data_IF_748906444617
#
_entry.id   IF_748906444617
#
_cell.length_a   1.000
_cell.length_b   1.000
_cell.length_c   1.000
_cell.angle_alpha   90.00
_cell.angle_beta   90.00
_cell.angle_gamma   90.00
#
_symmetry.space_group_name_H-M   'P 1'
#
loop_
_entity.id
_entity.type
_entity.pdbx_description
1 polymer ?
#
# COMPACT_ATOMS: atom_id res chain seq x y z
N UNK A 1 35.46 24.20 11.99
CA UNK A 1 35.71 22.54 11.91
C UNK A 1 34.65 21.92 13.49
N UNK A 2 33.01 21.46 12.92
CA UNK A 2 32.78 21.02 14.15
C UNK A 2 32.78 19.12 13.98
N UNK A 3 33.76 18.94 15.29
CA UNK A 3 33.65 17.81 15.40
C UNK A 3 32.36 16.59 15.94
N UNK A 4 32.01 16.05 14.97
CA UNK A 4 30.95 15.33 14.86
C UNK A 4 31.56 13.81 15.97
N UNK A 5 31.74 14.42 17.39
CA UNK A 5 31.20 13.31 18.38
C UNK A 5 30.22 12.16 17.84
N UNK A 6 31.28 11.05 17.22
CA UNK A 6 30.36 10.05 16.75
C UNK A 6 30.18 9.19 18.13
N UNK A 7 28.39 9.14 18.89
CA UNK A 7 28.25 8.34 20.09
C UNK A 7 28.24 7.22 20.08
N UNK A 8 29.24 6.49 20.31
CA UNK A 8 29.68 5.07 19.99
C UNK A 8 28.90 4.37 21.22
N UNK A 9 28.54 4.82 21.86
CA UNK A 9 27.17 4.13 23.19
C UNK A 9 25.79 3.96 22.59
N UNK A 10 25.58 3.92 21.57
CA UNK A 10 24.30 4.19 21.04
C UNK A 10 24.14 2.65 20.00
N UNK A 11 25.70 2.20 20.04
CA UNK A 11 25.60 0.40 19.16
C UNK A 11 25.44 -0.35 20.16
N UNK A 12 25.91 -0.49 21.56
CA UNK A 12 25.67 -1.67 22.45
C UNK A 12 24.02 -1.44 22.66
N UNK A 13 23.64 -0.14 23.03
CA UNK A 13 22.55 0.46 23.49
C UNK A 13 21.08 -0.71 22.77
N UNK A 14 21.35 -0.59 21.29
CA UNK A 14 20.75 -1.09 20.28
C UNK A 14 21.01 -2.58 19.69
N UNK A 15 21.72 -2.88 20.21
CA UNK A 15 21.91 -4.34 20.58
C UNK A 15 21.03 -5.34 21.74
N UNK A 16 21.17 -4.47 22.79
CA UNK A 16 20.63 -5.08 24.67
C UNK A 16 18.97 -4.83 23.97
N UNK A 17 18.45 -3.68 23.59
CA UNK A 17 16.86 -3.75 22.89
C UNK A 17 16.70 -4.57 22.05
N UNK A 18 17.57 -4.85 21.11
CA UNK A 18 17.09 -5.99 19.98
C UNK A 18 17.28 -7.74 20.94
N UNK A 19 17.78 -7.80 21.74
CA UNK A 19 18.18 -8.88 22.65
C UNK A 19 16.82 -8.94 23.31
N UNK A 20 16.48 -7.91 24.03
CA UNK A 20 15.13 -7.80 24.93
C UNK A 20 14.34 -8.47 24.15
N UNK A 21 13.92 -7.11 23.07
CA UNK A 21 12.62 -7.77 22.03
C UNK A 21 12.92 -8.98 21.71
N UNK A 22 14.20 -9.99 21.17
CA UNK A 22 14.35 -11.42 21.07
C UNK A 22 13.67 -12.45 22.22
N UNK A 23 13.83 -11.68 23.65
CA UNK A 23 13.60 -12.88 24.45
C UNK A 23 11.97 -12.54 24.93
N UNK A 24 11.64 -11.04 24.88
CA UNK A 24 10.14 -11.39 24.88
C UNK A 24 9.23 -12.23 24.03
N UNK A 25 9.90 -11.82 22.49
CA UNK A 25 8.85 -12.61 21.75
C UNK A 25 9.21 -13.92 21.86
N UNK A 26 10.33 -14.77 22.44
CA UNK A 26 10.05 -15.88 22.22
C UNK A 26 9.45 -16.47 23.87
N UNK A 27 9.37 -16.06 24.85
CA UNK A 27 9.34 -15.99 26.29
C UNK A 27 8.05 -16.10 26.74
N UNK A 28 7.43 -14.59 25.62
CA UNK A 28 5.97 -14.46 26.01
C UNK A 28 4.87 -15.54 25.42
N UNK A 29 3.91 -15.76 26.14
CA UNK A 29 3.09 -16.86 25.96
C UNK A 29 1.44 -16.15 25.52
N UNK A 30 0.91 -16.39 24.96
CA UNK A 30 -0.51 -15.58 24.83
C UNK A 30 -1.29 -16.30 25.70
N UNK A 31 -2.18 -16.05 26.68
CA UNK A 31 -2.96 -17.28 27.22
C UNK A 31 -4.31 -17.69 26.99
N UNK A 32 -4.48 -18.15 25.70
CA UNK A 32 -5.38 -18.80 25.01
C UNK A 32 -4.76 -20.15 24.67
N UNK A 33 -3.37 -20.45 24.21
CA UNK A 33 -2.93 -21.76 23.83
C UNK A 33 -1.14 -21.37 24.07
N UNK A 34 -0.43 -22.38 24.31
CA UNK A 34 0.76 -23.00 24.71
C UNK A 34 1.64 -22.15 23.39
N UNK A 35 1.85 -21.42 22.40
CA UNK A 35 2.30 -20.45 21.42
C UNK A 35 3.13 -19.45 22.26
N UNK A 36 4.18 -19.48 21.73
CA UNK A 36 4.86 -18.25 21.96
C UNK A 36 4.95 -17.36 20.94
N UNK A 37 4.94 -15.87 21.34
CA UNK A 37 4.64 -14.70 20.56
C UNK A 37 5.11 -14.86 19.30
N UNK A 38 6.22 -15.61 18.84
CA UNK A 38 7.21 -16.25 17.49
C UNK A 38 6.43 -17.39 16.27
N UNK A 39 5.70 -17.93 17.49
CA UNK A 39 4.98 -19.17 16.61
C UNK A 39 3.57 -18.59 16.48
N UNK A 40 2.95 -17.32 16.70
CA UNK A 40 1.73 -16.72 16.61
C UNK A 40 1.91 -15.71 15.62
N UNK A 41 3.23 -15.42 15.65
CA UNK A 41 3.79 -14.21 14.79
C UNK A 41 3.54 -15.25 13.08
N UNK A 42 4.61 -16.63 13.02
CA UNK A 42 4.78 -16.85 11.92
C UNK A 42 3.36 -17.81 11.64
N UNK A 43 2.27 -18.21 12.77
CA UNK A 43 0.77 -18.70 12.22
C UNK A 43 0.53 -17.37 11.25
N UNK A 44 0.60 -16.50 11.76
CA UNK A 44 -0.42 -15.33 11.03
C UNK A 44 0.38 -14.96 9.80
N UNK A 45 1.88 -15.15 9.51
CA UNK A 45 2.64 -15.13 8.16
C UNK A 45 2.10 -15.46 7.35
N UNK A 46 2.31 -17.34 7.78
CA UNK A 46 2.17 -18.61 7.15
C UNK A 46 0.23 -18.51 6.74
N UNK A 47 -0.91 -17.78 6.96
CA UNK A 47 -1.84 -17.40 7.11
C UNK A 47 -1.57 -16.12 5.82
N UNK A 48 -1.20 -15.20 5.81
CA UNK A 48 -1.40 -14.27 5.07
C UNK A 48 -0.42 -14.21 3.73
N UNK A 49 0.88 -15.66 3.97
CA UNK A 49 1.30 -16.36 2.63
C UNK A 49 0.50 -17.04 1.46
N UNK A 50 -0.46 -17.96 2.38
CA UNK A 50 -1.05 -18.90 1.49
C UNK A 50 -1.95 -18.36 0.73
N UNK A 51 -3.08 -16.91 1.24
CA UNK A 51 -3.75 -16.13 0.87
C UNK A 51 -3.64 -15.04 -0.20
N UNK A 52 -3.70 -15.69 -1.60
CA UNK A 52 -3.55 -14.37 -2.74
C UNK A 52 -4.80 -13.83 -3.08
N UNK A 53 -3.84 -12.42 -3.37
CA UNK A 53 -5.08 -10.81 -3.40
C UNK A 53 -4.34 -10.81 -4.42
N UNK A 54 -5.31 -11.56 -5.76
CA UNK A 54 -5.09 -10.85 -7.19
C UNK A 54 -4.68 -9.53 -7.38
N UNK A 55 -5.43 -8.20 -6.70
CA UNK A 55 -5.25 -6.87 -7.10
C UNK A 55 -4.30 -6.54 -6.29
N UNK A 56 -3.82 -6.40 -5.02
CA UNK A 56 -2.48 -6.10 -4.50
C UNK A 56 -1.31 -6.47 -5.57
N UNK A 57 -1.26 -7.28 -6.26
CA UNK A 57 0.14 -6.72 -7.71
C UNK A 57 -0.16 -6.00 -8.48
N UNK A 58 -1.30 -5.82 -8.90
CA UNK A 58 -1.37 -4.77 -9.39
C UNK A 58 -1.16 -3.51 -9.20
N UNK A 59 -1.71 -3.17 -7.83
CA UNK A 59 -1.36 -1.85 -6.91
C UNK A 59 -0.35 -1.24 -6.77
N UNK A 60 0.83 -2.43 -6.57
CA UNK A 60 1.78 -2.16 -6.36
C UNK A 60 2.66 -2.18 -7.56
N UNK A 61 2.47 -2.47 -9.08
CA UNK A 61 2.58 -2.23 -10.11
C UNK A 61 2.48 -0.70 -10.50
N UNK A 62 1.08 -0.36 -10.30
CA UNK A 62 1.22 0.83 -10.71
C UNK A 62 1.24 1.39 -9.50
N UNK A 63 1.77 1.85 -8.24
CA UNK A 63 2.12 2.49 -7.65
C UNK A 63 4.15 2.48 -7.83
N UNK A 64 4.63 1.51 -7.90
CA UNK A 64 5.83 1.46 -8.83
C UNK A 64 5.87 2.36 -10.03
N UNK A 65 5.07 2.35 -10.97
CA UNK A 65 5.52 2.78 -12.26
C UNK A 65 5.45 4.61 -12.46
N UNK A 66 4.88 5.32 -11.30
CA UNK A 66 5.50 6.81 -11.20
C UNK A 66 6.50 6.67 -10.18
N UNK A 67 7.02 5.86 -9.63
CA UNK A 67 8.61 5.96 -8.86
C UNK A 67 9.45 5.84 -9.49
N UNK A 68 9.34 5.04 -10.47
CA UNK A 68 10.53 4.69 -12.11
C UNK A 68 10.46 5.83 -13.54
N UNK A 69 9.05 6.51 -13.40
CA UNK A 69 9.09 7.62 -14.20
C UNK A 69 10.00 9.06 -13.27
N UNK A 70 9.99 8.91 -12.27
CA UNK A 70 10.51 10.08 -11.17
C UNK A 70 11.54 10.09 -11.13
N UNK A 71 12.41 8.26 -11.39
CA UNK A 71 13.42 8.37 -11.33
C UNK A 71 14.28 9.08 -12.50
N UNK A 72 13.57 8.25 -13.29
CA UNK A 72 14.46 9.15 -14.66
C UNK A 72 14.34 10.76 -14.43
N UNK A 73 13.51 11.13 -14.00
CA UNK A 73 13.52 12.93 -14.37
C UNK A 73 14.00 13.41 -12.71
N UNK A 74 14.43 12.46 -12.00
CA UNK A 74 14.80 13.13 -10.74
C UNK A 74 15.97 13.97 -10.55
N UNK A 75 16.93 14.29 -11.16
CA UNK A 75 17.43 16.02 -11.46
C UNK A 75 16.83 17.16 -11.13
N UNK A 76 15.90 16.93 -12.35
CA UNK A 76 14.62 18.21 -12.24
C UNK A 76 14.03 18.47 -11.16
N UNK A 77 13.04 17.06 -10.62
CA UNK A 77 12.28 17.04 -9.39
C UNK A 77 13.18 17.46 -8.20
N UNK A 78 14.37 17.39 -8.11
CA UNK A 78 15.16 17.82 -6.98
C UNK A 78 15.00 19.44 -7.13
N UNK A 79 15.45 20.38 -8.02
CA UNK A 79 15.56 21.62 -8.25
C UNK A 79 14.37 22.05 -7.58
N UNK A 80 12.72 21.51 -7.79
CA UNK A 80 11.68 22.20 -7.73
C UNK A 80 11.16 21.94 -6.54
N UNK A 81 11.58 20.83 -5.73
CA UNK A 81 11.20 20.45 -4.46
C UNK A 81 11.74 20.46 -3.31
N UNK A 82 11.80 21.30 -2.33
CA UNK A 82 12.65 21.77 -1.13
C UNK A 82 12.33 20.26 -0.24
N UNK A 83 11.63 19.56 0.06
CA UNK A 83 10.99 18.19 0.57
C UNK A 83 11.53 16.87 0.03
N UNK A 84 12.61 16.92 -0.67
CA UNK A 84 13.54 15.87 -1.00
C UNK A 84 13.68 14.31 -0.59
N UNK A 85 13.88 15.16 0.29
CA UNK A 85 13.92 13.61 1.90
C UNK A 85 13.73 12.71 1.91
N UNK A 86 12.26 13.44 1.93
CA UNK A 86 10.84 12.25 2.39
C UNK A 86 10.38 11.58 1.35
N UNK A 87 10.37 12.33 -0.26
CA UNK A 87 10.13 11.43 -1.23
C UNK A 87 11.39 10.34 -1.88
N UNK A 88 12.36 10.93 -1.45
CA UNK A 88 13.06 9.58 -1.48
C UNK A 88 13.06 8.26 -0.82
N UNK A 89 12.67 8.55 0.34
CA UNK A 89 12.12 7.52 1.19
C UNK A 89 11.12 6.84 0.93
N UNK A 90 10.18 7.16 0.12
CA UNK A 90 8.87 7.09 -0.55
C UNK A 90 8.52 6.33 -1.86
N UNK A 91 9.98 6.88 -2.53
CA UNK A 91 10.43 5.93 -3.78
C UNK A 91 11.59 4.84 -3.16
N UNK A 92 12.14 4.50 -2.24
CA UNK A 92 12.71 3.57 -1.78
C UNK A 92 11.91 2.30 -1.53
N UNK A 93 10.35 2.82 -0.33
CA UNK A 93 9.36 1.83 -0.07
C UNK A 93 8.98 1.73 -1.26
N UNK A 94 8.40 2.03 -2.17
CA UNK A 94 7.96 1.70 -3.24
C UNK A 94 8.20 1.08 -4.00
N UNK A 95 9.79 0.64 -4.24
CA UNK A 95 10.71 -0.16 -4.80
C UNK A 95 10.84 -1.74 -3.83
N UNK A 96 11.33 -1.43 -2.98
CA UNK A 96 11.30 -2.53 -1.58
C UNK A 96 9.63 -3.26 -1.79
N UNK A 97 8.56 -2.73 -2.12
CA UNK A 97 7.74 -3.42 -2.49
C UNK A 97 7.28 -4.60 -3.39
N UNK A 98 8.19 -4.32 -4.63
CA UNK A 98 8.40 -5.21 -5.51
C UNK A 98 9.02 -6.58 -4.83
N UNK A 99 9.94 -6.86 -4.55
CA UNK A 99 10.63 -8.36 -4.12
C UNK A 99 9.50 -8.61 -3.22
N UNK A 100 9.33 -7.77 -2.43
CA UNK A 100 8.21 -8.31 -0.82
C UNK A 100 6.63 -9.18 -1.70
N UNK A 101 6.33 -8.93 -3.18
CA UNK A 101 5.40 -9.29 -3.62
C UNK A 101 5.99 -11.11 -3.22
N UNK A 102 6.98 -11.38 -3.19
CA UNK A 102 7.27 -13.17 -3.76
C UNK A 102 7.20 -13.53 -1.98
N UNK A 103 7.18 -12.80 -0.56
CA UNK A 103 6.70 -13.32 0.21
C UNK A 103 5.19 -13.68 0.77
N UNK A 104 4.59 -12.14 0.96
CA UNK A 104 2.92 -12.35 1.11
C UNK A 104 2.49 -11.39 -0.07
N UNK A 105 0.93 -11.94 -0.30
CA UNK A 105 0.86 -10.90 -1.97
C UNK A 105 -0.75 -10.13 -0.69
N UNK A 106 -1.13 -10.62 -0.08
CA UNK A 106 -2.30 -9.86 0.71
C UNK A 106 -1.23 -8.90 1.70
N UNK A 107 -0.62 -9.19 2.41
CA UNK A 107 -0.15 -8.27 3.38
C UNK A 107 0.47 -6.99 2.37
N UNK A 108 1.06 -6.79 0.87
CA UNK A 108 1.83 -6.82 -0.05
C UNK A 108 0.48 -5.50 -0.23
N UNK A 109 -0.82 -5.93 -0.73
CA UNK A 109 -2.14 -5.54 -1.07
C UNK A 109 -2.30 -4.70 -0.14
N UNK A 110 -2.36 -4.71 0.99
CA UNK A 110 -2.49 -3.41 2.25
C UNK A 110 -1.52 -2.45 2.27
N UNK A 111 -0.23 -3.06 2.35
CA UNK A 111 0.95 -2.33 1.91
C UNK A 111 0.85 -1.19 0.85
N UNK A 112 0.20 -1.82 -0.51
CA UNK A 112 -0.18 -0.64 -2.14
C UNK A 112 -1.42 0.30 -1.12
N UNK A 113 -2.22 0.19 -0.70
CA UNK A 113 -3.29 1.06 -0.05
C UNK A 113 -2.56 1.76 0.32
N UNK A 114 -1.33 1.72 1.51
CA UNK A 114 -0.64 2.81 2.29
C UNK A 114 -0.02 3.73 1.29
N UNK A 115 0.66 2.96 0.46
CA UNK A 115 1.47 3.62 -0.74
C UNK A 115 0.67 4.18 -1.88
N UNK A 116 -0.31 4.17 -1.70
CA UNK A 116 -1.24 5.20 -2.68
C UNK A 116 -1.29 6.73 -2.99
N UNK A 117 -0.89 7.06 -1.92
CA UNK A 117 0.09 8.28 -1.53
C UNK A 117 0.78 8.89 -2.06
N UNK A 118 1.66 8.03 -2.44
CA UNK A 118 3.17 8.37 -3.43
C UNK A 118 2.72 8.44 -4.55
N UNK A 119 1.72 7.78 -5.46
CA UNK A 119 1.05 8.31 -6.43
C UNK A 119 0.46 9.93 -6.86
N UNK A 120 -0.07 10.21 -5.74
CA UNK A 120 -0.19 11.24 -5.45
C UNK A 120 0.67 12.55 -5.32
N UNK A 121 1.95 12.03 -4.85
CA UNK A 121 2.82 12.77 -4.47
C UNK A 121 3.84 13.50 -5.86
N UNK A 122 4.03 12.34 -6.68
CA UNK A 122 4.39 12.07 -7.61
C UNK A 122 4.03 12.68 -9.00
N UNK A 123 2.88 12.21 -9.02
CA UNK A 123 2.32 13.08 -10.84
C UNK A 123 2.25 14.02 -10.60
N UNK A 124 1.47 15.23 -10.08
CA UNK A 124 1.38 16.61 -10.28
C UNK A 124 3.10 17.01 -10.27
N UNK A 125 4.08 16.77 -9.01
CA UNK A 125 5.43 16.90 -9.28
C UNK A 125 6.05 16.81 -10.96
N UNK A 126 5.90 15.34 -11.20
CA UNK A 126 6.25 15.29 -12.90
C UNK A 126 5.26 16.04 -13.61
N UNK A 127 4.19 16.47 -14.16
CA UNK A 127 3.76 17.46 -14.77
C UNK A 127 4.41 18.91 -14.65
N UNK A 128 4.42 19.08 -13.03
CA UNK A 128 5.33 20.37 -12.59
C UNK A 128 6.55 20.82 -13.28
N UNK A 129 7.05 19.67 -13.56
CA UNK A 129 8.84 19.59 -14.15
C UNK A 129 8.04 20.10 -15.30
N UNK A 130 7.56 19.48 -16.56
CA UNK A 130 7.76 20.07 -17.61
C UNK A 130 7.62 21.66 -17.85
N UNK A 131 9.04 21.88 -19.07
CA UNK A 131 9.33 23.24 -18.94
C UNK A 131 8.36 24.05 -20.34
N UNK A 132 7.24 23.53 -20.70
CA UNK A 132 6.63 23.66 -21.49
C UNK A 132 5.10 23.62 -21.74
N UNK A 133 4.07 24.46 -21.85
CA UNK A 133 2.60 24.58 -21.16
C UNK A 133 2.16 23.32 -22.40
N UNK A 134 2.37 22.97 -23.33
CA UNK A 134 2.06 21.73 -24.43
C UNK A 134 2.78 20.97 -23.66
N UNK A 135 3.75 20.06 -23.63
CA UNK A 135 4.09 19.22 -22.66
C UNK A 135 3.22 18.52 -21.46
N UNK A 136 3.12 19.96 -20.32
CA UNK A 136 2.44 19.75 -19.11
C UNK A 136 0.40 19.25 -19.54
N UNK A 137 -0.03 19.63 -20.62
CA UNK A 137 -1.24 19.11 -21.05
C UNK A 137 -1.10 18.01 -21.86
N UNK A 138 -0.20 17.74 -21.96
CA UNK A 138 0.31 15.93 -23.26
C UNK A 138 0.06 15.27 -21.53
N UNK A 139 1.18 15.37 -20.75
CA UNK A 139 1.02 14.42 -19.54
C UNK A 139 0.57 14.66 -18.36
N UNK A 140 -0.59 15.39 -18.59
CA UNK A 140 -1.86 15.62 -18.13
C UNK A 140 -2.97 14.76 -18.18
N UNK A 141 -3.29 14.63 -19.98
CA UNK A 141 -4.11 14.03 -20.77
C UNK A 141 -3.59 12.24 -20.56
N UNK A 142 -2.31 12.39 -20.79
CA UNK A 142 -1.72 10.74 -20.61
C UNK A 142 -2.25 10.15 -19.26
N UNK A 143 -2.25 10.90 -18.02
CA UNK A 143 -2.31 10.86 -16.92
C UNK A 143 -3.76 9.99 -16.39
N UNK A 144 -4.83 11.24 -17.34
CA UNK A 144 -6.05 10.96 -17.40
C UNK A 144 -6.31 9.57 -17.59
N UNK A 145 -6.25 9.75 -18.99
CA UNK A 145 -6.02 8.24 -20.14
C UNK A 145 -5.75 7.10 -19.28
N UNK A 146 -4.79 6.99 -18.43
CA UNK A 146 -4.17 5.98 -17.73
C UNK A 146 -5.41 5.52 -16.14
N UNK A 147 -5.55 6.20 -15.58
CA UNK A 147 -6.32 6.18 -15.02
C UNK A 147 -7.93 5.56 -15.48
N UNK A 148 -8.38 6.56 -16.24
CA UNK A 148 -9.33 6.05 -17.20
C UNK A 148 -9.61 4.30 -17.20
N UNK A 149 -8.43 4.14 -17.87
CA UNK A 149 -8.31 2.18 -18.27
C UNK A 149 -8.49 1.81 -17.11
N UNK A 150 -7.36 2.45 -15.99
CA UNK A 150 -7.09 1.69 -14.55
C UNK A 150 -8.75 0.97 -14.44
N UNK A 151 -9.47 2.32 -14.16
CA UNK A 151 -11.31 2.43 -13.77
C UNK A 151 -11.67 1.60 -14.54
N UNK A 152 -11.81 1.44 -16.00
CA UNK A 152 -12.16 0.53 -16.87
C UNK A 152 -12.14 -0.93 -16.39
N UNK A 153 -10.91 -1.36 -16.41
CA UNK A 153 -10.19 -2.67 -16.17
C UNK A 153 -11.14 -3.17 -14.54
N UNK A 154 -10.83 -1.92 -13.67
CA UNK A 154 -11.31 -2.37 -11.78
C UNK A 154 -13.05 -2.43 -12.71
N UNK A 155 -13.81 -2.06 -12.63
CA UNK A 155 -14.90 -1.79 -13.16
C UNK A 155 -15.66 -3.34 -13.94
N UNK A 156 -14.94 -3.88 -14.98
CA UNK A 156 -15.22 -5.23 -15.96
C UNK A 156 -14.45 -6.38 -15.19
N UNK A 157 -13.31 -6.02 -14.49
CA UNK A 157 -12.66 -7.41 -14.14
C UNK A 157 -12.51 -7.74 -12.79
N UNK A 158 -12.94 -6.64 -11.73
CA UNK A 158 -12.59 -7.00 -10.28
C UNK A 158 -13.79 -7.99 -9.66
N UNK A 159 -13.11 -9.23 -8.98
CA UNK A 159 -14.26 -10.25 -8.39
C UNK A 159 -15.10 -9.62 -7.46
N UNK A 160 -14.80 -8.31 -7.19
CA UNK A 160 -15.43 -7.59 -5.95
C UNK A 160 -16.11 -5.93 -6.55
N UNK A 161 -16.22 -5.88 -8.01
CA UNK A 161 -17.02 -4.49 -8.73
C UNK A 161 -18.22 -4.79 -8.35
N UNK A 162 -19.23 -5.67 -8.10
CA UNK A 162 -20.66 -5.53 -7.80
C UNK A 162 -20.55 -4.53 -6.49
N UNK A 163 -19.79 -4.63 -5.39
CA UNK A 163 -20.02 -3.72 -3.89
C UNK A 163 -19.54 -2.25 -4.70
N UNK A 164 -19.06 -1.98 -5.61
CA UNK A 164 -18.47 -0.78 -6.16
C UNK A 164 -19.49 0.24 -6.73
N UNK A 165 -20.58 -0.26 -7.51
CA UNK A 165 -21.45 0.43 -8.44
C UNK A 165 -22.23 1.49 -7.35
N UNK A 166 -22.29 2.56 -8.06
CA UNK A 166 -23.19 3.42 -7.13
C UNK A 166 -24.68 3.49 -7.22
N UNK A 167 -24.98 2.70 -7.73
CA UNK A 167 -26.57 2.32 -7.75
C UNK A 167 -27.41 0.81 -6.62
N UNK A 168 -25.73 0.35 -6.65
CA UNK A 168 -25.96 -0.70 -4.71
C UNK A 168 -25.80 -0.33 -4.10
N UNK A 169 -25.16 1.40 -3.49
CA UNK A 169 -24.78 1.23 -2.31
C UNK A 169 -26.19 1.97 -1.45
N UNK A 170 -26.24 1.43 -0.02
CA UNK A 170 -27.20 1.38 0.64
C UNK A 170 -27.08 2.77 0.87
N UNK A 171 -28.19 4.18 0.98
CA UNK A 171 -29.78 3.72 1.29
C UNK A 171 -30.41 3.79 -0.07
N UNK A 172 -29.46 3.46 -1.16
CA UNK A 172 -30.27 3.23 -2.36
C UNK A 172 -30.71 2.04 -3.14
N UNK A 173 -30.84 0.99 -2.42
CA UNK A 173 -31.03 0.07 -2.24
C UNK A 173 -32.46 -0.54 -1.05
N UNK A 174 -33.63 -0.45 -1.72
CA UNK A 174 -34.81 -0.80 -0.73
C UNK A 174 -34.51 -2.27 -0.21
N UNK A 175 -33.91 -2.94 -0.66
CA UNK A 175 -33.90 -4.69 -0.40
C UNK A 175 -32.72 -4.88 0.57
N UNK A 176 -33.40 -5.54 1.57
CA UNK A 176 -32.26 -5.99 2.58
C UNK A 176 -31.48 -7.07 2.45
N UNK A 177 -30.27 -6.84 2.65
CA UNK A 177 -28.66 -7.53 2.54
C UNK A 177 -29.01 -8.88 3.19
N UNK A 178 -30.03 -9.14 4.12
CA UNK A 178 -30.25 -10.69 4.52
C UNK A 178 -31.52 -10.47 4.01
N UNK A 179 -32.18 -11.72 3.71
CA UNK A 179 -33.69 -12.41 4.07
C UNK A 179 -34.06 -12.19 5.39
N UNK A 180 -34.97 -10.92 5.97
CA UNK A 180 -35.97 -10.47 7.05
C UNK A 180 -36.84 -11.57 6.73
N UNK A 181 -36.74 -12.91 7.69
CA UNK A 181 -37.88 -13.92 8.05
C UNK A 181 -38.75 -13.55 8.39
N UNK A 182 -39.97 -12.81 6.86
CA UNK A 182 -41.04 -11.72 7.33
C UNK A 182 -41.81 -13.42 7.35
N UNK A 183 -42.00 -14.10 8.35
CA UNK A 183 -42.76 -14.98 8.96
C UNK A 183 -44.37 -14.89 8.46
N UNK A 184 -44.01 -16.12 7.09
CA UNK A 184 -45.41 -16.09 6.57
C UNK A 184 -46.34 -16.35 7.63
N UNK A 185 -47.53 -16.12 7.77
CA UNK A 185 -48.82 -16.10 8.00
C UNK A 185 -49.18 -17.58 7.33
N UNK A 186 -49.67 -18.69 8.30
CA UNK A 186 -49.72 -19.92 7.74
C UNK A 186 -50.95 -19.86 7.15
N UNK A 187 -51.21 -20.32 6.10
CA UNK A 187 -51.97 -20.36 5.44
C UNK A 187 -52.98 -22.26 5.44
N UNK A 188 -54.22 -21.03 6.02
CA UNK A 188 -55.17 -22.12 6.50
C UNK A 188 -55.82 -22.98 4.92
#
# INVERSE_FOLDING_TARGET
TRKTTSNWYYYPLFGVMAFGVFTVLNTFQLGVRDYSLYEGLSIVVDYTATRHSPGGVIRIYMNAVPVLVALFYWNRIKMISTDYKIIKWMAIVSIMAIPALSYSTTLIDRLGLYLMVVQLAFWPRLIAVQRTNLLRSFWTAMLISYFAVVLFVFFNFANHAMYWLPYQMYPFYGEPIYPMDIGYPPTN
#
